data_IF_572950900195
#
_entry.id   IF_572950900195
#
_cell.length_a   1.000
_cell.length_b   1.000
_cell.length_c   1.000
_cell.angle_alpha   90.00
_cell.angle_beta   90.00
_cell.angle_gamma   90.00
#
_symmetry.space_group_name_H-M   'P 1'
#
loop_
_entity.id
_entity.type
_entity.pdbx_description
1 polymer ?
#
# COMPACT_ATOMS: atom_id res chain seq x y z
N UNK A 1 14.30 -4.81 -21.09
CA UNK A 1 14.35 -5.09 -19.62
C UNK A 1 13.34 -5.86 -19.75
N UNK A 2 13.57 -6.67 -18.38
CA UNK A 2 12.14 -7.61 -18.53
C UNK A 2 11.39 -7.41 -17.57
N UNK A 3 10.53 -8.23 -17.51
CA UNK A 3 9.83 -8.39 -17.10
C UNK A 3 9.63 -8.80 -15.37
N UNK A 4 10.64 -9.54 -15.31
CA UNK A 4 11.21 -9.88 -13.35
C UNK A 4 11.82 -8.67 -13.43
N UNK A 5 12.81 -7.83 -14.44
CA UNK A 5 13.51 -6.55 -13.47
C UNK A 5 12.26 -5.39 -13.29
N UNK A 6 11.06 -5.57 -13.79
CA UNK A 6 10.53 -4.62 -13.55
C UNK A 6 9.71 -4.98 -12.40
N UNK A 7 9.38 -6.11 -12.08
CA UNK A 7 8.98 -7.05 -10.56
C UNK A 7 9.79 -6.53 -9.62
N UNK A 8 11.02 -7.22 -9.77
CA UNK A 8 12.18 -6.94 -8.90
C UNK A 8 12.35 -5.22 -8.66
N UNK A 9 12.12 -4.67 -9.29
CA UNK A 9 12.12 -3.33 -9.07
C UNK A 9 10.99 -2.62 -8.64
N UNK A 10 10.17 -3.38 -8.78
CA UNK A 10 8.52 -2.42 -8.33
C UNK A 10 8.64 -1.96 -7.01
N UNK A 11 8.71 -2.37 -5.65
CA UNK A 11 9.20 -2.08 -4.33
C UNK A 11 9.63 -0.62 -4.17
N UNK A 12 10.44 -0.89 -5.23
CA UNK A 12 11.28 0.85 -5.12
C UNK A 12 10.63 2.32 -4.40
N UNK A 13 9.25 2.52 -5.39
CA UNK A 13 8.50 3.12 -4.45
C UNK A 13 7.61 3.34 -3.44
N UNK A 14 7.08 1.90 -3.30
CA UNK A 14 6.76 1.69 -2.01
C UNK A 14 7.61 1.31 -0.65
N UNK A 15 8.90 1.37 -1.12
CA UNK A 15 10.10 1.62 -0.09
C UNK A 15 10.25 3.18 0.86
N UNK A 16 11.20 4.17 -1.10
CA UNK A 16 11.06 5.15 -0.51
C UNK A 16 9.74 5.87 0.24
N UNK A 17 8.49 5.45 0.17
CA UNK A 17 7.51 6.26 0.52
C UNK A 17 7.48 5.56 2.47
N UNK A 18 8.02 4.40 2.72
CA UNK A 18 8.27 3.51 3.79
C UNK A 18 9.09 4.53 4.67
N UNK A 19 10.30 4.54 3.93
CA UNK A 19 11.42 5.00 4.84
C UNK A 19 11.08 6.96 4.95
N UNK A 20 9.96 7.37 3.84
CA UNK A 20 9.54 9.29 5.26
C UNK A 20 9.07 8.63 5.56
N UNK A 21 8.05 8.02 6.62
CA UNK A 21 7.77 7.96 8.24
C UNK A 21 8.46 7.88 9.45
N UNK A 22 8.22 8.93 10.11
CA UNK A 22 8.60 8.69 11.34
C UNK A 22 8.11 7.81 12.27
N UNK A 23 8.09 7.58 13.53
CA UNK A 23 7.32 6.80 14.43
C UNK A 23 6.70 7.35 15.21
N UNK A 24 6.73 8.64 15.27
CA UNK A 24 5.84 9.69 16.42
C UNK A 24 4.94 9.71 15.12
N UNK A 25 4.84 9.74 13.86
CA UNK A 25 3.89 9.87 12.64
C UNK A 25 3.30 8.91 12.51
N UNK A 26 3.88 7.33 12.59
CA UNK A 26 3.17 6.21 12.28
C UNK A 26 2.27 6.26 13.75
N UNK A 27 2.38 6.59 14.67
CA UNK A 27 2.00 6.67 15.85
C UNK A 27 0.54 7.15 15.89
N UNK A 28 0.98 8.48 15.52
CA UNK A 28 -0.38 9.23 15.40
C UNK A 28 -1.67 9.15 14.42
N UNK A 29 -1.45 8.66 13.03
CA UNK A 29 -1.43 7.55 12.00
C UNK A 29 -2.65 6.54 12.91
N UNK A 30 -2.20 6.09 13.20
CA UNK A 30 -2.62 4.74 13.93
C UNK A 30 -3.76 5.60 14.89
N UNK A 31 -3.94 6.29 15.87
CA UNK A 31 -4.41 7.16 16.37
C UNK A 31 -5.73 7.73 15.96
N UNK A 32 -5.20 8.80 14.64
CA UNK A 32 -6.21 9.14 13.45
C UNK A 32 -6.94 8.39 12.82
N UNK A 33 -6.68 6.49 12.26
CA UNK A 33 -7.57 5.79 11.67
C UNK A 33 -8.31 4.91 12.72
N UNK A 34 -7.58 4.70 13.92
CA UNK A 34 -8.90 4.17 14.73
C UNK A 34 -9.71 5.14 15.27
N UNK A 35 -9.52 6.61 15.28
CA UNK A 35 -11.06 7.59 15.56
C UNK A 35 -11.61 7.55 14.44
N UNK A 36 -11.63 8.00 13.12
CA UNK A 36 -11.99 8.14 11.76
C UNK A 36 -12.58 7.18 11.46
N UNK A 37 -11.97 5.65 11.72
CA UNK A 37 -12.49 4.56 11.06
C UNK A 37 -12.57 4.60 9.30
N UNK A 38 -12.78 3.18 8.83
CA UNK A 38 -12.34 2.81 7.57
C UNK A 38 -13.33 3.39 6.28
N UNK A 39 -14.59 3.53 6.74
CA UNK A 39 -15.09 4.28 5.84
C UNK A 39 -14.51 5.89 5.42
N UNK A 40 -13.95 6.81 6.31
CA UNK A 40 -13.74 8.28 6.18
C UNK A 40 -12.50 7.48 5.30
N UNK A 41 -11.65 7.08 5.91
CA UNK A 41 -10.31 6.54 4.95
C UNK A 41 -10.40 6.26 3.41
N UNK A 42 -11.37 5.83 2.89
CA UNK A 42 -11.78 4.92 1.77
C UNK A 42 -12.27 6.45 1.13
N UNK A 43 -12.90 6.90 0.83
CA UNK A 43 -13.38 8.13 1.29
C UNK A 43 -12.78 9.07 0.57
N UNK A 44 -11.98 9.42 1.38
CA UNK A 44 -10.05 10.28 1.51
C UNK A 44 -9.22 9.77 0.08
N UNK A 45 -9.38 8.15 0.41
CA UNK A 45 -8.43 7.65 -1.10
C UNK A 45 -9.45 8.44 -2.12
N UNK A 46 -10.44 8.08 -2.51
CA UNK A 46 -11.30 7.71 -3.56
C UNK A 46 -11.59 9.66 -4.06
N UNK A 47 -11.31 10.67 -2.83
CA UNK A 47 -11.29 11.79 -3.66
C UNK A 47 -10.15 12.25 -4.31
N UNK A 48 -8.88 12.02 -3.39
CA UNK A 48 -7.64 12.41 -3.70
C UNK A 48 -7.01 11.52 -5.17
N UNK A 49 -7.41 10.22 -5.14
CA UNK A 49 -7.00 9.16 -5.79
C UNK A 49 -5.73 9.64 -6.61
N UNK A 50 -6.20 10.35 -7.86
CA UNK A 50 -5.43 10.75 -8.99
C UNK A 50 -4.03 11.76 -8.36
N UNK A 51 -4.14 12.73 -7.23
CA UNK A 51 -3.02 13.38 -6.53
C UNK A 51 -1.88 12.38 -5.85
N UNK A 52 -2.66 11.24 -5.44
CA UNK A 52 -2.14 10.08 -4.71
C UNK A 52 -1.31 9.13 -5.69
N UNK A 53 -2.05 8.49 -6.79
CA UNK A 53 -1.05 7.89 -8.09
C UNK A 53 0.13 8.76 -8.86
N UNK A 54 0.02 10.16 -8.66
CA UNK A 54 0.69 11.24 -9.00
C UNK A 54 1.99 11.36 -8.36
N UNK A 55 1.39 11.18 -6.75
CA UNK A 55 2.68 11.70 -5.58
C UNK A 55 3.55 9.86 -5.98
N UNK A 56 3.21 8.91 -5.76
CA UNK A 56 3.88 7.30 -6.11
C UNK A 56 4.94 7.78 -7.11
N UNK A 57 4.14 8.03 -8.33
CA UNK A 57 5.44 8.16 -9.72
C UNK A 57 6.24 9.28 -9.36
N UNK A 58 6.56 10.58 -8.25
CA UNK A 58 7.23 11.05 -8.31
C UNK A 58 9.19 10.16 -7.62
N UNK A 59 9.69 11.29 -7.99
CA UNK A 59 11.79 10.79 -7.45
C UNK A 59 10.97 11.36 -6.04
N UNK A 60 11.96 11.20 -4.93
CA UNK A 60 12.00 11.63 -3.83
C UNK A 60 12.35 13.17 -3.60
N UNK A 61 13.40 13.78 -4.87
CA UNK A 61 13.08 14.99 -5.02
C UNK A 61 12.03 15.48 -5.61
N UNK A 62 11.11 14.98 -5.86
CA UNK A 62 10.47 15.50 -6.60
C UNK A 62 9.02 15.89 -5.31
N UNK A 63 9.10 14.67 -4.25
CA UNK A 63 8.16 14.46 -3.51
C UNK A 63 8.36 16.02 -2.51
N UNK A 64 9.54 15.95 -2.34
CA UNK A 64 10.16 17.25 -1.64
C UNK A 64 9.47 18.88 -2.03
N UNK A 65 8.61 18.92 -3.07
CA UNK A 65 8.12 20.55 -3.20
C UNK A 65 7.16 20.54 -2.68
N UNK A 66 7.09 22.01 -2.04
CA UNK A 66 6.55 22.78 -1.14
C UNK A 66 4.89 22.39 -1.50
N UNK A 67 4.36 22.06 -2.93
CA UNK A 67 2.99 21.17 -2.86
C UNK A 67 2.36 20.32 -2.61
N UNK A 68 3.74 19.79 -2.58
CA UNK A 68 3.52 17.65 -1.19
C UNK A 68 3.41 18.72 0.15
N UNK A 69 4.97 18.83 0.27
CA UNK A 69 5.22 18.92 2.01
C UNK A 69 4.32 19.63 2.55
N UNK A 70 3.57 20.89 2.46
CA UNK A 70 2.66 21.68 3.17
C UNK A 70 1.02 21.55 2.82
N UNK A 71 1.26 20.20 2.29
CA UNK A 71 -0.75 19.75 2.42
C UNK A 71 -0.68 19.88 4.17
N UNK A 72 -1.95 20.18 4.47
CA UNK A 72 -2.68 20.00 5.79
C UNK A 72 -3.20 18.70 5.95
N UNK A 73 -3.31 17.94 5.02
CA UNK A 73 -3.34 16.66 5.28
C UNK A 73 -2.57 15.47 5.04
N UNK A 74 -0.86 16.20 4.82
CA UNK A 74 -0.26 15.59 4.30
C UNK A 74 0.12 13.89 5.07
N UNK A 75 -0.01 13.94 6.16
CA UNK A 75 0.21 12.96 7.08
C UNK A 75 -0.74 11.46 6.18
N UNK A 76 -2.13 11.75 6.48
CA UNK A 76 -3.13 11.24 5.42
C UNK A 76 -2.98 10.63 4.42
N UNK A 77 -2.36 11.98 3.17
CA UNK A 77 -2.14 11.47 2.38
C UNK A 77 -1.05 10.90 1.98
N UNK A 78 0.03 10.76 2.63
CA UNK A 78 1.84 9.47 2.30
C UNK A 78 1.15 7.95 2.39
N UNK A 79 0.14 8.38 3.23
CA UNK A 79 -0.45 7.11 4.24
C UNK A 79 -0.97 6.31 3.16
N UNK A 80 -2.26 6.85 2.56
CA UNK A 80 -2.70 6.34 1.20
C UNK A 80 -1.95 5.82 0.31
N UNK A 81 -0.47 6.75 -0.22
CA UNK A 81 0.00 6.13 -0.73
C UNK A 81 0.77 5.44 -0.67
N UNK A 82 1.80 5.26 0.37
CA UNK A 82 1.86 4.04 0.97
C UNK A 82 1.00 2.75 1.16
N UNK A 83 0.17 2.70 1.23
CA UNK A 83 -1.00 1.82 1.18
C UNK A 83 -1.33 1.03 -0.14
N UNK A 84 -1.63 2.26 -0.70
CA UNK A 84 -1.72 1.72 -2.78
C UNK A 84 -0.12 1.09 -3.23
N UNK A 85 1.03 1.82 -2.51
CA UNK A 85 2.48 1.43 -3.32
C UNK A 85 2.47 -0.32 -2.61
N UNK A 86 2.44 -0.04 -1.32
CA UNK A 86 2.28 -1.88 -0.81
C UNK A 86 1.12 -2.50 -1.87
N UNK A 87 0.11 -2.39 -1.78
CA UNK A 87 -1.11 -3.64 -2.40
C UNK A 87 -0.91 -3.73 -3.43
N UNK A 88 0.05 -2.72 -4.46
CA UNK A 88 0.77 -3.24 -5.78
C UNK A 88 1.59 -3.61 -5.63
N UNK A 89 2.66 -3.81 -4.78
CA UNK A 89 3.66 -4.78 -5.08
C UNK A 89 3.69 -6.08 -4.18
N UNK A 90 2.60 -6.11 -3.13
CA UNK A 90 1.92 -7.30 -3.10
C UNK A 90 0.93 -8.49 -4.30
N UNK A 91 0.80 -7.22 -4.80
CA UNK A 91 -0.17 -8.26 -6.32
C UNK A 91 0.60 -8.37 -7.26
N UNK A 92 1.90 -8.00 -7.86
CA UNK A 92 2.60 -7.86 -8.40
C UNK A 92 3.72 -9.04 -8.10
N UNK A 93 3.95 -9.36 -7.11
CA UNK A 93 4.90 -10.51 -6.23
C UNK A 93 3.60 -11.80 -6.25
N UNK A 94 2.45 -11.71 -6.17
CA UNK A 94 1.71 -12.69 -6.46
C UNK A 94 1.48 -12.74 -7.86
N UNK A 95 1.50 -12.12 -8.48
CA UNK A 95 1.75 -12.42 -10.02
C UNK A 95 2.86 -13.15 -10.70
N UNK A 96 3.41 -12.72 -9.85
CA UNK A 96 5.10 -13.11 -10.39
C UNK A 96 4.94 -14.52 -10.77
N UNK A 97 4.67 -15.69 -10.09
CA UNK A 97 4.39 -17.37 -10.71
C UNK A 97 3.50 -17.35 -12.14
N UNK A 98 2.67 -16.24 -12.56
CA UNK A 98 2.13 -16.57 -13.74
C UNK A 98 2.69 -16.18 -15.17
N UNK A 99 3.97 -15.56 -15.13
CA UNK A 99 5.31 -14.96 -15.89
C UNK A 99 5.78 -16.49 -16.47
N UNK A 100 5.59 -17.22 -15.43
CA UNK A 100 6.24 -18.63 -15.96
C UNK A 100 5.09 -19.45 -16.59
N UNK A 101 4.20 -19.54 -16.79
CA UNK A 101 2.77 -20.21 -17.03
C UNK A 101 2.63 -19.80 -18.15
N UNK A 102 2.34 -18.46 -18.63
CA UNK A 102 2.11 -18.18 -19.66
C UNK A 102 3.07 -19.00 -20.81
N UNK A 103 3.59 -19.70 -21.12
CA UNK A 103 4.31 -20.29 -22.23
C UNK A 103 4.88 -21.89 -21.90
N UNK A 104 3.91 -22.12 -20.42
CA UNK A 104 4.35 -23.52 -19.95
C UNK A 104 2.89 -24.59 -19.85
N UNK A 105 2.01 -24.04 -19.19
CA UNK A 105 0.81 -24.43 -18.04
C UNK A 105 -0.35 -24.09 -19.08
N UNK A 106 -1.16 -25.59 -18.12
CA UNK A 106 -3.16 -25.15 -18.53
C UNK A 106 -3.58 -24.27 -18.20
N UNK A 107 -4.27 -23.33 -19.28
CA UNK A 107 -5.09 -22.26 -19.30
C UNK A 107 -6.22 -22.23 -18.05
N UNK A 108 -6.27 -23.29 -17.57
CA UNK A 108 -7.21 -23.37 -16.28
C UNK A 108 -6.18 -22.86 -14.55
N UNK A 109 -5.23 -23.84 -14.80
CA UNK A 109 -4.30 -22.81 -13.78
C UNK A 109 -4.07 -21.42 -13.77
N UNK A 110 -3.79 -21.20 -14.92
CA UNK A 110 -3.43 -19.44 -15.28
C UNK A 110 -4.89 -18.95 -14.78
N UNK A 111 -5.69 -19.23 -15.22
CA UNK A 111 -7.18 -18.75 -14.92
C UNK A 111 -7.37 -18.60 -13.36
N UNK A 112 -7.34 -19.52 -12.63
CA UNK A 112 -7.30 -20.07 -11.21
C UNK A 112 -6.43 -18.71 -10.17
N UNK A 113 -4.74 -18.83 -10.77
CA UNK A 113 -4.24 -17.77 -9.82
C UNK A 113 -4.32 -16.33 -10.07
N UNK A 114 -4.79 -16.07 -11.22
CA UNK A 114 -5.43 -14.77 -11.51
C UNK A 114 -6.53 -14.39 -10.69
N UNK A 115 -7.70 -15.32 -11.19
CA UNK A 115 -9.02 -15.54 -10.34
C UNK A 115 -8.50 -15.40 -8.61
N UNK A 116 -7.34 -15.82 -7.78
CA UNK A 116 -7.19 -16.01 -6.37
C UNK A 116 -6.66 -14.09 -6.22
N UNK A 117 -5.89 -13.60 -7.14
CA UNK A 117 -4.93 -12.48 -6.97
C UNK A 117 -6.42 -11.56 -6.92
N UNK A 118 -7.55 -11.91 -8.15
CA UNK A 118 -8.34 -10.69 -8.29
C UNK A 118 -9.26 -11.18 -6.78
N UNK A 119 -9.68 -12.16 -6.31
CA UNK A 119 -10.45 -12.56 -4.85
C UNK A 119 -9.66 -11.97 -3.78
N UNK A 120 -8.39 -11.52 -3.57
CA UNK A 120 -7.46 -10.86 -2.99
C UNK A 120 -7.89 -9.19 -2.96
N UNK A 121 -8.59 -8.79 -3.86
CA UNK A 121 -8.93 -7.61 -4.18
C UNK A 121 -10.36 -7.48 -4.29
N UNK A 122 -10.65 -8.24 -4.72
CA UNK A 122 -12.34 -8.15 -4.80
C UNK A 122 -13.46 -8.42 -3.27
N UNK A 123 -12.73 -9.58 -3.02
CA UNK A 123 -12.94 -9.69 -1.58
C UNK A 123 -12.50 -8.78 -0.18
N UNK A 124 -12.93 -7.57 -0.46
CA UNK A 124 -12.54 -6.14 0.26
C UNK A 124 -11.96 -6.42 1.27
N UNK A 125 -10.76 -6.59 1.64
CA UNK A 125 -10.32 -6.03 2.87
C UNK A 125 -8.86 -5.14 2.70
N UNK A 126 -8.66 -3.87 2.79
CA UNK A 126 -7.66 -3.24 2.77
C UNK A 126 -7.06 -3.23 3.32
N UNK A 127 -7.27 -4.24 4.50
CA UNK A 127 -6.85 -3.72 5.92
C UNK A 127 -5.28 -5.42 6.35
N UNK A 128 -5.57 -6.27 5.24
CA UNK A 128 -4.66 -7.38 4.49
C UNK A 128 -3.29 -6.71 4.34
N UNK A 129 -3.26 -5.68 3.84
CA UNK A 129 -1.76 -4.72 3.47
C UNK A 129 -1.19 -3.44 4.52
N UNK A 130 -1.52 -3.57 5.63
CA UNK A 130 -1.60 -2.65 6.95
C UNK A 130 0.14 -2.75 6.86
N UNK A 131 1.14 -1.54 6.06
CA UNK A 131 2.22 -1.74 5.40
C UNK A 131 3.62 -1.64 6.22
N UNK A 132 2.88 -1.41 7.43
CA UNK A 132 4.05 -0.84 8.95
C UNK A 132 3.69 -2.64 9.41
N UNK A 133 4.84 -3.96 8.92
CA UNK A 133 4.33 -5.21 9.81
C UNK A 133 4.81 -5.13 11.54
N UNK A 134 5.69 -3.86 11.76
CA UNK A 134 5.70 -4.27 13.14
C UNK A 134 4.87 -3.77 13.94
N UNK A 135 3.65 -2.69 13.96
CA UNK A 135 2.69 -1.91 13.92
C UNK A 135 1.14 -2.15 14.35
N UNK A 136 0.76 -2.06 15.33
CA UNK A 136 -0.80 -2.64 15.67
C UNK A 136 -1.18 -2.07 14.27
N UNK A 137 -2.16 -3.06 13.71
CA UNK A 137 -3.15 -2.90 12.42
C UNK A 137 -4.31 -2.09 13.55
N UNK A 138 -4.72 -1.03 12.87
CA UNK A 138 -5.49 0.01 13.63
C UNK A 138 -7.16 -0.84 13.19
N UNK A 139 -7.10 -1.18 12.17
CA UNK A 139 -8.18 -1.52 11.95
C UNK A 139 -8.83 -3.16 12.42
N UNK A 140 -7.52 -3.99 12.92
CA UNK A 140 -7.86 -5.18 12.98
C UNK A 140 -8.19 -5.05 14.60
N UNK A 141 -9.87 -5.67 14.94
CA UNK A 141 -10.24 -6.37 16.07
C UNK A 141 -9.23 -6.78 16.71
N UNK A 142 -8.69 -6.23 18.12
CA UNK A 142 -7.54 -6.80 18.94
C UNK A 142 -5.90 -7.08 18.57
N UNK A 143 -5.69 -5.56 17.94
CA UNK A 143 -4.29 -5.47 17.55
C UNK A 143 -3.95 -4.55 19.25
N UNK A 144 -3.00 -4.34 19.47
CA UNK A 144 -2.77 -4.11 21.00
C UNK A 144 -2.39 -2.15 20.56
N UNK A 145 -2.79 -1.63 21.63
CA UNK A 145 -3.19 0.20 21.29
C UNK A 145 -1.76 1.38 21.46
N UNK A 146 -0.83 0.40 21.84
CA UNK A 146 0.71 1.19 21.89
C UNK A 146 1.50 0.23 21.78
N UNK A 147 2.86 0.65 21.24
CA UNK A 147 4.14 0.37 21.71
C UNK A 147 4.25 -0.31 22.75
N UNK A 148 3.58 0.17 24.05
CA UNK A 148 4.05 0.19 25.31
C UNK A 148 3.39 -1.20 26.03
N UNK A 149 2.40 -1.83 24.92
CA UNK A 149 1.44 -2.64 25.31
C UNK A 149 2.03 -4.46 24.68
N UNK A 150 3.43 -4.08 24.48
CA UNK A 150 4.43 -5.68 24.05
C UNK A 150 5.55 -5.42 24.81
#
# INVERSE_FOLDING_TARGET
MSLENYLAKSNGPYEEILWEFRNDEIVQLYNQLRTEGFGEHFVYVKEHLTDILKYISLSPSQREQKKWTKRPDLLMFRFSALQISYSTVKFLSDASPMAQIVDSDSYRKFHSLFANLIGNIAVVNPLLSFPFADYPNPFRKGSPESLSDL
#
